data_IF_955023574407
#
_entry.id   IF_955023574407
#
_cell.length_a   1.000
_cell.length_b   1.000
_cell.length_c   1.000
_cell.angle_alpha   90.00
_cell.angle_beta   90.00
_cell.angle_gamma   90.00
#
_symmetry.space_group_name_H-M   'P 1'
#
loop_
_entity.id
_entity.type
_entity.pdbx_description
1 polymer ?
#
# COMPACT_ATOMS: atom_id res chain seq x y z
N UNK A 1 -18.29 -11.02 5.27
CA UNK A 1 -17.17 -10.50 4.21
C UNK A 1 -17.53 -9.63 3.33
N UNK A 2 -18.35 -10.05 2.24
CA UNK A 2 -19.31 -9.64 1.73
C UNK A 2 -20.36 -8.62 1.76
N UNK A 3 -20.90 -8.67 3.14
CA UNK A 3 -22.02 -7.69 3.41
C UNK A 3 -21.28 -6.23 4.12
N UNK A 4 -20.12 -6.86 4.07
CA UNK A 4 -19.42 -5.31 5.41
C UNK A 4 -19.17 -4.69 4.34
N UNK A 5 -18.38 -5.49 2.82
CA UNK A 5 -17.57 -4.57 2.07
C UNK A 5 -18.62 -3.75 1.40
N UNK A 6 -19.98 -4.37 1.30
CA UNK A 6 -20.82 -3.44 0.23
C UNK A 6 -21.26 -2.35 1.19
N UNK A 7 -21.12 -2.16 2.46
CA UNK A 7 -21.43 -0.58 2.83
C UNK A 7 -20.29 0.00 2.84
N UNK A 8 -18.78 -0.02 2.75
CA UNK A 8 -17.65 0.54 3.25
C UNK A 8 -17.51 1.32 2.12
N UNK A 9 -16.81 2.48 2.49
CA UNK A 9 -16.71 3.54 1.14
C UNK A 9 -15.14 3.84 1.70
N UNK A 10 -14.06 3.65 0.43
CA UNK A 10 -12.75 3.79 0.35
C UNK A 10 -12.84 5.09 -0.35
N UNK A 11 -11.91 6.25 0.40
CA UNK A 11 -10.87 7.45 0.04
C UNK A 11 -9.81 7.20 -0.78
N UNK A 12 -10.19 8.16 -2.11
CA UNK A 12 -9.28 8.08 -2.51
C UNK A 12 -8.85 10.15 -3.08
N UNK A 13 -7.57 10.01 -2.80
CA UNK A 13 -7.37 11.44 -2.79
C UNK A 13 -6.60 11.62 -4.18
N UNK A 14 -6.96 11.71 -4.83
CA UNK A 14 -6.74 11.73 -6.74
C UNK A 14 -7.25 11.13 -7.44
N UNK A 15 -7.25 10.66 -8.52
CA UNK A 15 -7.13 9.64 -9.25
C UNK A 15 -5.89 8.99 -10.03
N UNK A 16 -5.75 7.79 -10.64
CA UNK A 16 -5.00 7.19 -11.29
C UNK A 16 -3.50 7.63 -11.38
N UNK A 17 -2.94 7.95 -10.45
CA UNK A 17 -1.60 7.96 -10.47
C UNK A 17 -0.71 7.63 -11.18
N UNK A 18 0.42 7.96 -11.78
CA UNK A 18 1.07 8.09 -12.93
C UNK A 18 0.69 7.68 -14.15
N UNK A 19 -0.53 7.94 -14.10
CA UNK A 19 -1.54 7.38 -15.48
C UNK A 19 -1.53 6.08 -15.13
N UNK A 20 -1.01 5.21 -14.43
CA UNK A 20 -1.17 3.41 -14.46
C UNK A 20 -2.63 3.46 -14.77
N UNK A 21 -2.98 2.33 -15.39
CA UNK A 21 -4.14 1.67 -15.78
C UNK A 21 -4.39 0.50 -15.42
N UNK A 22 -3.92 -0.18 -14.42
CA UNK A 22 -4.07 -1.12 -13.36
C UNK A 22 -4.71 -0.37 -12.14
N UNK A 23 -4.64 0.90 -11.80
CA UNK A 23 -5.22 1.06 -10.67
C UNK A 23 -6.90 1.91 -11.09
N UNK A 24 -7.30 1.93 -12.02
CA UNK A 24 -8.32 2.44 -12.68
C UNK A 24 -9.32 1.34 -12.14
N UNK A 25 -10.68 1.94 -12.63
CA UNK A 25 -11.84 1.01 -12.03
C UNK A 25 -13.40 1.56 -13.19
N UNK A 26 -14.25 0.63 -12.81
CA UNK A 26 -15.62 0.80 -13.90
C UNK A 26 -16.41 0.99 -12.34
N UNK A 27 -16.69 2.36 -12.29
CA UNK A 27 -17.29 2.62 -10.52
C UNK A 27 -18.82 1.84 -10.34
N UNK A 28 -19.79 1.32 -11.71
CA UNK A 28 -20.83 1.20 -11.99
C UNK A 28 -20.91 -0.58 -11.84
N UNK A 29 -20.12 -1.32 -12.38
CA UNK A 29 -19.62 -2.80 -12.39
C UNK A 29 -18.79 -2.53 -10.98
N UNK A 30 -18.00 -1.85 -10.26
CA UNK A 30 -17.54 -1.78 -8.72
C UNK A 30 -18.45 -2.21 -8.04
N UNK A 31 -19.37 -0.94 -7.89
CA UNK A 31 -20.45 -0.87 -6.90
C UNK A 31 -21.86 -2.21 -7.22
N UNK A 32 -21.67 -2.33 -7.84
CA UNK A 32 -22.92 -3.66 -8.59
C UNK A 32 -22.48 -5.17 -8.26
N UNK A 33 -21.16 -4.98 -8.32
CA UNK A 33 -20.58 -7.11 -8.25
C UNK A 33 -19.72 -7.22 -6.93
N UNK A 34 -18.63 -6.09 -6.55
CA UNK A 34 -18.31 -6.51 -5.40
C UNK A 34 -18.54 -5.60 -4.25
N UNK A 35 -19.25 -4.15 -4.36
CA UNK A 35 -20.01 -3.79 -3.27
C UNK A 35 -19.56 -2.16 -2.94
N UNK A 36 -17.87 -2.43 -2.79
CA UNK A 36 -17.98 -1.01 -1.99
C UNK A 36 -18.01 0.38 -2.88
N UNK A 37 -18.05 1.56 -2.42
CA UNK A 37 -17.90 2.68 -2.74
C UNK A 37 -16.91 3.07 -2.96
N UNK A 38 -16.13 4.26 -4.24
CA UNK A 38 -15.65 4.92 -4.28
C UNK A 38 -15.30 5.86 -3.71
N UNK A 39 -14.83 6.91 -3.20
CA UNK A 39 -14.80 9.18 -3.27
C UNK A 39 -13.78 9.07 -3.32
N UNK A 40 -13.76 10.23 -4.54
CA UNK A 40 -12.80 10.72 -5.12
C UNK A 40 -12.66 12.09 -4.73
N UNK A 41 -11.59 12.76 -3.80
CA UNK A 41 -11.53 14.00 -3.79
C UNK A 41 -10.12 14.63 -3.69
N UNK A 42 -9.80 15.99 -3.94
CA UNK A 42 -8.71 16.32 -4.39
C UNK A 42 -7.94 16.93 -3.32
N UNK A 43 -6.52 16.21 -3.61
CA UNK A 43 -5.13 16.60 -2.95
C UNK A 43 -5.16 18.05 -2.42
N UNK A 44 -5.74 18.73 -3.01
CA UNK A 44 -5.36 20.45 -2.30
C UNK A 44 -6.41 20.16 -0.59
N UNK A 45 -7.31 19.82 -0.62
CA UNK A 45 -8.03 19.77 0.48
C UNK A 45 -7.04 19.26 1.82
N UNK A 46 -6.53 18.23 1.36
CA UNK A 46 -5.12 18.01 2.45
C UNK A 46 -4.21 18.63 2.48
N UNK A 47 -3.83 19.43 1.37
CA UNK A 47 -2.74 20.84 1.13
C UNK A 47 -3.38 21.59 2.40
N UNK A 48 -4.56 22.28 2.29
CA UNK A 48 -4.68 23.24 2.71
C UNK A 48 -5.38 22.80 4.66
N UNK A 49 -5.27 21.28 4.57
CA UNK A 49 -5.91 21.25 6.09
C UNK A 49 -4.29 21.10 6.46
N UNK A 50 -3.10 20.58 6.03
CA UNK A 50 -1.83 20.45 6.59
C UNK A 50 -1.07 21.78 7.02
N UNK A 51 -1.35 22.99 6.13
CA UNK A 51 -0.82 24.21 6.66
C UNK A 51 -1.67 25.03 7.70
N UNK A 52 -3.15 24.37 8.32
CA UNK A 52 -3.95 24.99 9.11
C UNK A 52 -2.99 24.22 10.08
N UNK A 53 -2.79 23.16 10.28
CA UNK A 53 -2.51 22.10 11.39
C UNK A 53 -1.24 22.99 12.21
N UNK A 54 -1.80 23.37 13.54
CA UNK A 54 -0.32 23.91 14.94
C UNK A 54 0.25 23.29 15.26
N UNK A 55 1.88 23.76 15.41
CA UNK A 55 2.98 22.82 15.08
C UNK A 55 2.37 21.91 16.82
N UNK A 56 2.12 22.81 17.40
CA UNK A 56 1.62 22.23 18.96
C UNK A 56 0.85 20.62 18.27
N UNK A 57 0.26 20.31 17.18
CA UNK A 57 -0.74 18.92 17.08
C UNK A 57 0.42 17.90 16.56
N UNK A 58 1.61 18.78 16.11
CA UNK A 58 2.82 17.54 15.36
C UNK A 58 3.84 17.21 15.99
N UNK A 59 4.11 18.13 16.94
CA UNK A 59 5.84 18.04 18.02
C UNK A 59 5.01 16.57 18.64
N UNK A 60 3.97 16.06 19.46
CA UNK A 60 4.18 14.97 20.44
C UNK A 60 4.30 13.80 19.44
N UNK A 61 3.24 13.92 18.14
CA UNK A 61 3.70 12.80 17.74
C UNK A 61 4.61 12.45 16.73
N UNK A 62 5.03 13.94 16.15
CA UNK A 62 6.86 13.70 15.78
C UNK A 62 8.04 13.27 16.85
N UNK A 63 8.01 13.87 18.06
CA UNK A 63 8.86 13.03 18.87
C UNK A 63 8.25 11.52 19.44
N UNK A 64 7.10 11.25 19.17
CA UNK A 64 7.27 9.86 19.70
C UNK A 64 7.53 8.69 18.52
N UNK A 65 7.07 9.57 16.97
CA UNK A 65 8.21 8.89 15.87
C UNK A 65 9.39 8.24 16.00
N UNK A 66 10.18 9.74 16.45
CA UNK A 66 11.40 9.71 16.30
C UNK A 66 11.97 8.82 17.25
N UNK A 67 11.32 8.60 18.46
CA UNK A 67 11.92 6.98 19.37
C UNK A 67 11.03 6.14 18.75
N UNK A 68 10.05 5.74 18.57
CA UNK A 68 9.61 4.41 18.38
C UNK A 68 10.38 4.07 16.99
N UNK A 69 10.81 4.56 15.66
CA UNK A 69 11.35 3.92 14.42
C UNK A 69 12.88 4.29 14.50
N UNK A 70 13.55 3.45 13.87
CA UNK A 70 14.79 3.71 13.68
C UNK A 70 15.55 4.19 12.03
N UNK A 71 15.81 5.64 12.76
CA UNK A 71 16.91 6.28 11.37
C UNK A 71 17.64 5.40 11.18
N UNK A 72 17.99 5.30 10.10
CA UNK A 72 19.39 4.60 8.99
C UNK A 72 20.16 6.24 9.25
N UNK A 73 20.02 7.21 9.39
CA UNK A 73 20.40 8.75 9.45
C UNK A 73 20.03 9.31 9.86
N UNK A 74 20.03 10.64 10.74
CA UNK A 74 19.47 11.88 11.27
C UNK A 74 18.70 12.56 10.15
N UNK A 75 17.02 12.76 10.35
CA UNK A 75 16.53 13.25 8.96
C UNK A 75 16.69 14.94 9.55
N UNK A 76 16.81 16.07 7.96
CA UNK A 76 16.60 17.23 8.54
C UNK A 76 15.61 17.52 9.27
N UNK A 77 15.81 18.99 9.57
CA UNK A 77 14.72 19.57 10.69
C UNK A 77 13.62 19.80 9.25
N UNK A 78 12.69 19.12 10.01
CA UNK A 78 11.03 19.76 9.48
C UNK A 78 10.70 18.21 8.56
N UNK A 79 12.01 17.38 8.00
CA UNK A 79 11.06 16.68 7.35
C UNK A 79 10.13 15.47 7.60
N UNK A 80 10.26 15.29 9.71
CA UNK A 80 9.44 14.23 10.44
C UNK A 80 7.96 14.84 10.02
N UNK A 81 8.26 16.16 10.62
CA UNK A 81 7.15 17.25 10.62
C UNK A 81 6.19 17.41 9.72
N UNK A 82 6.65 17.17 8.21
CA UNK A 82 6.00 16.94 7.04
C UNK A 82 5.08 15.86 7.03
N UNK A 83 5.58 14.94 7.17
CA UNK A 83 5.05 13.54 7.53
C UNK A 83 4.12 13.72 8.10
N UNK A 84 4.38 13.90 9.40
CA UNK A 84 3.23 13.95 10.49
C UNK A 84 2.23 14.36 10.08
N UNK A 85 2.09 15.99 9.48
CA UNK A 85 1.11 17.02 9.02
C UNK A 85 0.65 16.39 7.73
N UNK A 86 0.62 15.52 6.78
CA UNK A 86 0.24 14.92 5.76
C UNK A 86 -0.64 13.84 6.24
N UNK A 87 0.39 13.17 7.28
CA UNK A 87 -0.39 11.97 8.27
C UNK A 87 -2.00 12.53 8.80
N UNK A 88 -1.69 13.48 9.31
CA UNK A 88 -3.12 14.45 10.11
C UNK A 88 -4.11 14.99 9.40
N UNK A 89 -3.64 15.07 8.25
CA UNK A 89 -4.28 15.98 7.06
C UNK A 89 -5.20 14.67 6.93
N UNK A 90 -4.95 13.46 6.23
CA UNK A 90 -5.99 13.00 6.17
C UNK A 90 -6.53 11.89 7.12
N UNK A 91 -6.22 11.67 8.50
CA UNK A 91 -6.54 11.58 9.09
C UNK A 91 -8.01 12.48 9.73
N UNK A 92 -7.93 13.79 9.54
CA UNK A 92 -9.10 14.26 9.62
C UNK A 92 -10.14 14.10 8.64
N UNK A 93 -10.20 13.89 7.46
CA UNK A 93 -10.35 13.67 6.16
C UNK A 93 -11.57 12.55 6.34
N UNK A 94 -10.16 11.29 6.41
CA UNK A 94 -10.67 9.98 6.73
C UNK A 94 -11.53 9.56 8.01
N UNK A 95 -11.84 10.48 9.31
CA UNK A 95 -12.56 10.20 10.59
C UNK A 95 -14.01 11.34 9.87
N UNK A 96 -13.62 12.28 9.14
CA UNK A 96 -15.13 12.62 9.02
C UNK A 96 -15.93 12.35 8.09
N UNK A 97 -15.36 11.51 7.20
CA UNK A 97 -15.88 11.02 6.23
C UNK A 97 -16.31 9.78 6.38
N UNK A 98 -15.56 9.05 7.08
CA UNK A 98 -15.85 8.05 7.90
C UNK A 98 -15.33 6.50 6.97
N UNK A 99 -13.90 7.29 6.33
CA UNK A 99 -13.51 6.20 5.02
C UNK A 99 -13.12 4.34 6.10
N UNK A 100 -13.64 3.37 5.15
CA UNK A 100 -12.95 2.24 5.55
C UNK A 100 -11.15 1.95 5.19
N UNK A 101 -10.72 2.69 3.95
CA UNK A 101 -9.57 2.20 3.51
C UNK A 101 -9.36 3.55 2.85
N UNK A 102 -8.04 3.77 2.30
CA UNK A 102 -7.69 5.13 2.10
C UNK A 102 -6.44 4.74 1.14
N UNK A 103 -6.29 5.84 -0.31
CA UNK A 103 -5.32 5.93 -0.85
C UNK A 103 -5.11 7.41 -1.68
N UNK A 104 -4.42 7.72 -1.99
CA UNK A 104 -3.68 8.80 -2.84
C UNK A 104 -2.69 9.06 -3.89
N UNK A 105 -2.55 10.13 -4.72
CA UNK A 105 -1.72 9.76 -5.59
C UNK A 105 -0.63 10.10 -5.06
N UNK A 106 0.82 9.33 -5.13
CA UNK A 106 1.93 9.57 -3.97
C UNK A 106 3.07 10.31 -4.70
N UNK A 107 3.00 10.17 -6.57
CA UNK A 107 4.11 10.49 -7.45
C UNK A 107 3.51 11.86 -7.89
N UNK A 108 2.45 11.71 -9.21
CA UNK A 108 1.82 12.86 -9.04
C UNK A 108 1.38 13.62 -8.74
N UNK A 109 0.62 13.37 -7.77
CA UNK A 109 -0.24 14.21 -6.57
C UNK A 109 0.80 14.79 -5.75
N UNK A 110 1.26 14.41 -4.38
CA UNK A 110 1.85 14.91 -3.14
C UNK A 110 3.27 15.30 -3.81
N UNK A 111 3.73 14.28 -4.36
CA UNK A 111 5.69 14.99 -4.70
C UNK A 111 5.56 15.99 -5.54
N UNK A 112 4.89 16.19 -6.57
CA UNK A 112 4.59 17.05 -7.07
C UNK A 112 3.80 18.56 -6.46
N UNK A 113 2.76 18.23 -5.52
CA UNK A 113 1.80 19.46 -5.00
C UNK A 113 2.95 19.90 -4.36
N UNK A 114 2.80 19.34 -2.72
CA UNK A 114 4.00 19.70 -1.81
C UNK A 114 5.81 19.27 -1.66
N UNK A 115 5.92 18.72 -2.75
CA UNK A 115 7.42 18.59 -3.04
C UNK A 115 8.32 18.17 -1.89
N UNK A 116 7.42 16.95 -1.70
CA UNK A 116 8.66 15.89 -0.54
C UNK A 116 7.84 14.98 -0.84
N UNK A 117 8.34 13.68 -0.40
CA UNK A 117 7.83 12.04 -0.49
C UNK A 117 7.14 11.75 0.36
N UNK A 118 5.79 11.35 0.95
CA UNK A 118 4.73 11.06 1.74
C UNK A 118 4.63 9.95 2.04
N UNK A 119 5.81 8.56 1.38
CA UNK A 119 5.67 7.52 2.37
C UNK A 119 5.99 6.85 3.77
N UNK A 120 6.67 7.95 4.48
CA UNK A 120 6.07 8.57 5.67
C UNK A 120 4.79 8.34 6.22
N UNK A 121 3.74 9.77 6.09
CA UNK A 121 2.57 9.36 6.04
C UNK A 121 1.77 8.16 6.01
N UNK A 122 1.86 7.11 4.69
CA UNK A 122 0.90 6.15 4.65
C UNK A 122 1.72 5.23 5.77
N UNK A 123 3.18 5.15 6.00
CA UNK A 123 3.28 4.23 7.28
C UNK A 123 3.01 4.39 8.33
N UNK A 124 2.59 5.87 8.82
CA UNK A 124 1.63 6.37 10.22
C UNK A 124 0.11 5.88 9.79
N UNK A 125 -0.64 6.27 8.82
CA UNK A 125 -1.92 5.66 8.26
C UNK A 125 -2.07 4.48 9.20
N UNK A 126 -1.21 3.23 8.75
CA UNK A 126 -0.87 2.17 9.11
C UNK A 126 -1.00 1.91 10.51
N UNK A 127 0.26 2.66 11.07
CA UNK A 127 0.87 2.27 12.43
C UNK A 127 -0.79 3.18 13.24
N UNK A 128 -0.71 4.51 13.11
CA UNK A 128 -2.00 5.36 14.04
C UNK A 128 -3.54 4.93 13.33
N UNK A 129 -3.87 4.48 12.89
CA UNK A 129 -5.25 4.23 12.55
C UNK A 129 -5.49 2.85 12.68
N UNK A 130 -4.55 2.26 11.51
CA UNK A 130 -5.01 0.30 11.53
C UNK A 130 -5.88 0.04 10.37
N UNK A 131 -6.11 1.57 9.40
CA UNK A 131 -6.83 1.16 8.12
C UNK A 131 -6.39 0.30 7.25
N UNK A 132 -6.81 -0.15 6.52
CA UNK A 132 -6.56 -0.78 4.84
C UNK A 132 -5.80 0.49 3.79
N UNK A 133 -4.37 0.41 4.00
CA UNK A 133 -4.08 1.96 2.78
C UNK A 133 -3.38 1.71 1.81
N UNK A 134 -3.60 2.10 0.37
CA UNK A 134 -1.76 1.50 -0.58
C UNK A 134 -1.76 2.92 -1.29
N UNK A 135 -0.58 3.00 -1.66
CA UNK A 135 0.18 4.09 -2.60
C UNK A 135 -0.96 4.29 -3.98
N UNK A 136 -0.69 4.93 -4.66
CA UNK A 136 -0.60 5.20 -5.90
C UNK A 136 -2.22 4.86 -6.63
N UNK A 137 -3.00 5.44 -5.68
CA UNK A 137 -4.31 5.63 -6.07
C UNK A 137 -5.09 4.10 -6.42
N UNK A 138 -4.45 3.10 -5.95
CA UNK A 138 -4.75 1.65 -6.43
C UNK A 138 -6.19 1.05 -6.38
N UNK A 139 -7.34 1.42 -6.60
CA UNK A 139 -8.89 1.26 -6.61
C UNK A 139 -8.62 -0.57 -6.26
N UNK A 140 -8.22 -1.01 -7.26
CA UNK A 140 -8.52 -2.57 -6.90
C UNK A 140 -7.39 -2.93 -6.17
N UNK A 141 -6.28 -2.88 -5.99
CA UNK A 141 -5.17 -2.84 -5.16
C UNK A 141 -6.00 -2.50 -3.37
N UNK A 142 -6.41 -1.41 -3.30
CA UNK A 142 -7.26 -1.06 -2.26
C UNK A 142 -8.57 -1.91 -1.63
N UNK A 143 -9.26 -2.42 -2.67
CA UNK A 143 -10.15 -3.18 -2.49
C UNK A 143 -10.14 -4.79 -2.05
N UNK A 144 -8.63 -5.24 -2.99
CA UNK A 144 -8.08 -6.57 -2.36
C UNK A 144 -7.58 -6.20 -0.84
N UNK A 145 -7.11 -5.34 -0.65
CA UNK A 145 -6.27 -4.86 0.31
C UNK A 145 -7.66 -5.10 1.76
N UNK A 146 -8.75 -4.71 1.47
CA UNK A 146 -9.86 -4.35 2.31
C UNK A 146 -10.23 -5.71 2.37
N UNK A 147 -10.60 -6.63 0.84
CA UNK A 147 -10.76 -7.78 1.50
C UNK A 147 -10.26 -9.11 2.13
N UNK A 148 -9.31 -8.98 1.50
CA UNK A 148 -7.91 -9.59 2.59
C UNK A 148 -7.78 -9.49 4.16
N UNK A 149 -7.91 -7.96 4.56
CA UNK A 149 -8.15 -7.53 5.84
C UNK A 149 -9.75 -8.06 6.75
N UNK A 150 -10.27 -8.29 5.86
CA UNK A 150 -11.65 -8.75 6.50
C UNK A 150 -12.24 -9.93 6.56
N UNK A 151 -11.24 -10.73 5.66
CA UNK A 151 -11.33 -12.48 5.59
C UNK A 151 -10.01 -12.73 6.76
N UNK A 152 -8.84 -11.87 6.99
CA UNK A 152 -8.55 -12.27 7.94
C UNK A 152 -7.70 -11.27 9.40
N UNK A 153 -8.03 -10.59 9.23
CA UNK A 153 -7.89 -10.02 9.99
C UNK A 153 -6.31 -8.60 10.34
N UNK A 154 -5.56 -9.60 8.99
CA UNK A 154 -4.23 -8.98 8.99
C UNK A 154 -4.51 -7.36 8.16
N UNK A 155 -3.69 -6.59 8.73
CA UNK A 155 -3.51 -5.46 7.44
C UNK A 155 -3.48 -5.46 5.95
N UNK A 156 -3.09 -6.75 6.16
CA UNK A 156 -2.19 -6.97 4.22
C UNK A 156 -1.71 -6.25 3.24
N UNK A 157 -0.40 -6.73 3.49
CA UNK A 157 0.35 -5.47 2.75
C UNK A 157 0.81 -5.64 1.39
N UNK A 158 0.71 -4.55 0.82
CA UNK A 158 0.65 -4.02 -0.64
C UNK A 158 2.08 -4.18 -1.24
N UNK A 159 2.63 -5.30 -2.06
CA UNK A 159 3.82 -5.45 -2.75
C UNK A 159 3.56 -5.22 -3.96
N UNK A 160 4.92 -4.52 -5.17
CA UNK A 160 4.84 -4.78 -6.50
C UNK A 160 5.77 -5.66 -6.74
N UNK A 161 5.63 -6.14 -8.16
CA UNK A 161 6.95 -6.82 -8.94
C UNK A 161 8.21 -6.45 -9.13
N UNK A 162 9.61 -6.34 -9.03
CA UNK A 162 10.72 -6.10 -9.56
C UNK A 162 11.08 -7.34 -10.33
N UNK A 163 11.22 -7.86 -9.82
CA UNK A 163 11.71 -9.56 -11.20
C UNK A 163 11.10 -10.68 -10.74
N UNK A 164 11.11 -10.82 -11.96
CA UNK A 164 10.44 -12.56 -12.21
C UNK A 164 11.69 -13.68 -11.94
N UNK A 165 11.75 -14.83 -11.06
CA UNK A 165 12.85 -15.83 -11.56
C UNK A 165 12.44 -17.32 -11.81
N UNK A 166 13.14 -18.10 -12.23
CA UNK A 166 12.33 -19.63 -12.48
C UNK A 166 11.78 -20.32 -11.23
N UNK A 167 11.95 -19.56 -10.10
CA UNK A 167 11.76 -20.29 -8.76
C UNK A 167 10.42 -19.38 -8.11
N UNK A 168 10.29 -17.76 -8.78
CA UNK A 168 8.96 -16.93 -8.43
C UNK A 168 9.49 -15.76 -8.59
N UNK A 169 9.23 -14.79 -7.26
CA UNK A 169 9.35 -13.09 -7.92
C UNK A 169 10.12 -12.63 -6.54
N UNK A 170 10.61 -11.29 -6.95
CA UNK A 170 11.37 -10.47 -6.04
C UNK A 170 10.38 -10.10 -6.16
N UNK A 171 9.48 -9.19 -4.78
CA UNK A 171 8.32 -8.62 -4.70
C UNK A 171 9.11 -7.31 -3.63
N UNK A 172 8.73 -6.41 -3.60
CA UNK A 172 9.08 -5.39 -2.46
C UNK A 172 7.99 -3.83 -2.86
N UNK A 173 8.72 -2.87 -2.38
CA UNK A 173 7.73 -2.03 -2.04
C UNK A 173 8.85 -0.51 -2.00
N UNK A 174 8.29 1.02 -2.99
CA UNK A 174 9.86 1.63 -2.93
C UNK A 174 9.22 2.45 -1.86
N UNK A 175 8.93 2.45 -0.96
CA UNK A 175 8.42 3.54 0.00
C UNK A 175 8.02 3.48 1.39
N UNK A 176 7.10 2.11 1.54
CA UNK A 176 6.37 2.18 2.69
C UNK A 176 5.74 0.68 2.75
N UNK A 177 6.15 0.28 4.41
CA UNK A 177 5.14 -1.23 4.37
C UNK A 177 4.54 -0.73 6.06
N UNK A 178 2.95 -1.84 6.27
CA UNK A 178 2.60 -1.45 7.48
C UNK A 178 3.56 -2.03 8.76
N UNK A 179 3.87 -1.79 9.94
CA UNK A 179 4.35 -2.26 11.30
C UNK A 179 3.87 -3.95 11.01
N UNK A 180 2.80 -4.39 11.06
CA UNK A 180 2.75 -5.48 11.18
C UNK A 180 3.49 -6.62 10.47
N UNK A 181 4.01 -6.54 9.20
CA UNK A 181 4.61 -7.11 8.36
C UNK A 181 6.19 -7.03 8.42
N UNK A 182 6.60 -5.95 9.21
CA UNK A 182 7.94 -5.93 9.41
C UNK A 182 8.95 -6.85 10.90
N UNK A 183 9.89 -7.37 10.05
CA UNK A 183 10.54 -8.36 10.90
C UNK A 183 11.82 -7.77 12.04
N UNK A 184 10.97 -6.82 12.90
CA UNK A 184 11.72 -6.15 14.17
C UNK A 184 11.14 -5.23 14.28
N UNK A 185 12.19 -3.80 14.11
CA UNK A 185 11.71 -2.49 14.57
C UNK A 185 11.61 -1.75 12.90
N UNK A 186 10.66 -0.98 12.36
CA UNK A 186 10.60 -0.42 11.53
C UNK A 186 11.71 0.69 11.40
N UNK A 187 12.58 0.12 10.48
CA UNK A 187 13.67 1.07 10.08
C UNK A 187 13.27 1.98 8.62
N UNK A 188 13.77 3.27 9.01
CA UNK A 188 13.27 4.32 7.87
C UNK A 188 14.28 5.17 7.53
N UNK A 189 14.86 5.43 6.17
CA UNK A 189 16.20 6.13 5.88
C UNK A 189 15.36 7.29 5.16
N UNK A 190 15.80 8.78 5.52
CA UNK A 190 15.79 9.70 5.11
C UNK A 190 16.39 10.22 3.91
N UNK A 191 15.61 10.44 2.75
CA UNK A 191 15.87 10.49 1.56
C UNK A 191 15.53 11.09 0.66
N UNK A 192 15.97 12.07 0.08
CA UNK A 192 15.41 13.19 -1.12
C UNK A 192 14.93 11.86 -2.45
N UNK A 193 14.00 12.21 -2.78
CA UNK A 193 13.70 11.66 -4.68
C UNK A 193 13.91 12.63 -5.60
N UNK A 194 14.93 12.74 -6.17
CA UNK A 194 15.18 13.15 -7.60
C UNK A 194 15.13 14.84 -6.99
N UNK A 195 14.47 15.20 -7.67
CA UNK A 195 14.66 16.68 -7.08
C UNK A 195 13.67 17.44 -6.12
N UNK A 196 12.88 16.30 -5.81
CA UNK A 196 11.90 16.39 -4.55
C UNK A 196 12.18 16.62 -3.35
N UNK A 197 12.10 17.80 -1.85
CA UNK A 197 12.31 17.52 -1.18
C UNK A 197 12.54 16.33 -0.49
N UNK A 198 13.50 15.98 0.90
CA UNK A 198 13.90 14.56 1.30
C UNK A 198 12.90 14.56 2.51
N UNK A 199 12.24 13.36 1.87
CA UNK A 199 10.98 12.45 2.76
C UNK A 199 11.49 11.40 3.84
N UNK A 200 10.70 10.27 4.51
CA UNK A 200 11.05 9.53 4.98
C UNK A 200 10.71 7.72 4.18
N UNK A 201 11.87 7.32 3.54
CA UNK A 201 11.78 5.54 2.83
C UNK A 201 11.72 5.03 4.07
N UNK A 202 10.65 4.13 4.24
CA UNK A 202 10.95 2.54 4.68
C UNK A 202 11.73 1.23 4.12
N UNK A 203 12.79 1.32 4.89
CA UNK A 203 13.90 0.18 4.29
C UNK A 203 13.80 -0.46 5.33
N UNK A 204 12.76 -1.39 6.00
CA UNK A 204 12.42 -2.50 7.02
C UNK A 204 12.74 -3.90 6.18
N UNK A 205 13.28 -4.99 7.34
CA UNK A 205 12.99 -5.65 6.65
C UNK A 205 11.44 -6.87 7.05
N UNK A 206 11.29 -7.68 6.07
CA UNK A 206 10.14 -8.05 6.10
C UNK A 206 10.14 -9.40 6.96
N UNK A 207 9.18 -9.72 7.48
CA UNK A 207 8.58 -11.23 7.83
C UNK A 207 8.71 -12.63 6.97
N UNK A 208 9.21 -13.29 7.17
CA UNK A 208 9.59 -14.46 6.19
C UNK A 208 7.96 -15.65 6.53
N UNK A 209 8.10 -16.54 5.85
CA UNK A 209 7.10 -17.50 5.66
C UNK A 209 6.31 -17.93 4.47
N UNK A 210 4.82 -18.96 4.93
CA UNK A 210 4.10 -18.97 3.70
C UNK A 210 3.18 -18.03 4.10
N UNK A 211 3.19 -17.69 2.59
CA UNK A 211 2.14 -16.32 2.38
C UNK A 211 1.09 -16.44 1.33
N UNK A 212 0.11 -15.56 0.89
CA UNK A 212 -0.94 -15.78 0.08
C UNK A 212 -0.80 -14.79 -0.67
N UNK A 213 -0.74 -14.81 -2.07
CA UNK A 213 -0.53 -13.14 -3.10
C UNK A 213 -2.05 -12.91 -3.67
N UNK A 214 -3.22 -12.11 -3.25
CA UNK A 214 -3.73 -11.41 -4.21
C UNK A 214 -4.16 -10.41 -4.84
N UNK A 215 -5.37 -10.38 -6.15
CA UNK A 215 -5.42 -9.42 -7.15
C UNK A 215 -6.76 -9.28 -7.09
N UNK A 216 -6.97 -8.30 -6.95
CA UNK A 216 -9.20 -8.33 -7.56
C UNK A 216 -8.76 -7.44 -9.36
N UNK A 217 -8.86 -8.34 -9.93
CA UNK A 217 -8.57 -8.13 -11.63
C UNK A 217 -10.11 -7.74 -12.04
N UNK A 218 -10.36 -7.29 -13.40
CA UNK A 218 -11.31 -7.11 -13.76
C UNK A 218 -11.16 -7.37 -15.43
N UNK A 219 -11.69 -8.64 -16.03
CA UNK A 219 -11.33 -9.10 -17.02
C UNK A 219 -12.21 -9.24 -17.98
N UNK A 220 -12.06 -8.93 -19.10
CA UNK A 220 -13.33 -9.18 -20.40
C UNK A 220 -15.02 -9.06 -19.71
N UNK A 221 -15.36 -7.77 -18.70
CA UNK A 221 -16.25 -7.27 -18.47
C UNK A 221 -16.63 -8.12 -16.95
N UNK A 222 -15.37 -8.49 -16.54
CA UNK A 222 -16.28 -9.97 -15.07
C UNK A 222 -15.07 -9.44 -13.68
N UNK A 223 -15.22 -9.54 -12.91
CA UNK A 223 -14.61 -9.29 -11.93
C UNK A 223 -13.96 -10.90 -11.82
N UNK A 224 -13.00 -11.00 -11.09
CA UNK A 224 -12.02 -11.98 -10.62
C UNK A 224 -11.08 -11.89 -9.38
N UNK A 225 -10.61 -12.62 -8.78
CA UNK A 225 -9.73 -12.56 -8.11
C UNK A 225 -8.57 -13.60 -8.42
N UNK A 226 -7.52 -13.14 -8.51
CA UNK A 226 -6.55 -14.00 -9.06
C UNK A 226 -5.30 -14.56 -7.79
N UNK A 227 -5.48 -15.87 -6.84
CA UNK A 227 -4.30 -15.95 -5.67
C UNK A 227 -3.99 -16.56 -6.20
N UNK A 228 -2.67 -17.18 -5.28
CA UNK A 228 -1.82 -18.00 -5.63
C UNK A 228 -0.76 -17.99 -3.68
N UNK A 229 -0.93 -19.45 -3.44
CA UNK A 229 0.18 -19.39 -2.32
C UNK A 229 1.61 -19.23 -2.98
N UNK A 230 2.56 -19.06 -1.56
CA UNK A 230 3.79 -18.83 -1.61
C UNK A 230 4.60 -18.87 -0.22
N UNK A 231 5.72 -19.15 -1.00
CA UNK A 231 6.92 -19.19 0.80
C UNK A 231 7.45 -17.60 0.06
N UNK A 232 7.65 -16.73 1.27
CA UNK A 232 7.97 -16.02 1.43
C UNK A 232 9.47 -16.04 1.82
N UNK A 233 10.59 -15.58 1.07
CA UNK A 233 12.08 -15.71 1.50
C UNK A 233 13.08 -14.65 1.75
N UNK A 234 13.98 -14.67 2.13
CA UNK A 234 14.71 -13.46 2.57
C UNK A 234 15.44 -13.49 1.03
N UNK A 235 15.06 -12.05 0.23
CA UNK A 235 15.52 -11.71 -1.12
C UNK A 235 17.17 -11.82 -1.02
N UNK A 236 17.41 -12.18 -2.53
CA UNK A 236 19.02 -12.24 -2.67
C UNK A 236 19.30 -10.96 -2.84
N UNK A 237 20.57 -10.54 -2.75
CA UNK A 237 20.93 -8.80 -2.96
C UNK A 237 20.47 -8.54 -4.50
N UNK A 238 19.42 -7.18 -4.44
CA UNK A 238 19.46 -6.99 -5.77
C UNK A 238 18.97 -4.96 -5.23
N UNK A 239 19.27 -4.34 -6.23
CA UNK A 239 19.08 -2.87 -5.98
C UNK A 239 17.96 -2.64 -6.86
N UNK A 240 17.42 -1.64 -6.46
CA UNK A 240 16.30 -1.21 -7.60
C UNK A 240 16.89 0.18 -9.24
N UNK A 241 16.58 -0.66 -10.75
CA UNK A 241 17.47 0.56 -11.18
C UNK A 241 16.78 1.62 -11.09
N UNK A 242 17.92 2.40 -11.12
CA UNK A 242 17.67 4.02 -11.08
C UNK A 242 17.59 5.18 -9.81
N UNK A 243 17.93 4.03 -9.35
CA UNK A 243 18.46 5.11 -8.00
C UNK A 243 20.53 5.76 -7.89
N UNK A 244 20.60 6.34 -7.50
CA UNK A 244 21.92 7.10 -7.15
C UNK A 244 22.47 6.37 -6.48
N UNK A 245 23.50 5.67 -6.48
CA UNK A 245 24.31 4.70 -5.44
C UNK A 245 24.89 5.33 -4.51
N UNK A 246 25.18 4.91 -3.16
CA UNK A 246 24.55 3.51 -3.56
C UNK A 246 22.66 3.66 -2.80
N UNK A 247 21.96 2.76 -3.59
CA UNK A 247 20.88 2.27 -3.72
C UNK A 247 20.36 1.91 -2.31
N UNK A 248 18.96 2.19 -1.59
CA UNK A 248 18.40 1.94 -0.64
C UNK A 248 17.97 0.48 -0.90
N UNK A 249 18.25 -0.15 0.08
CA UNK A 249 17.67 -1.57 0.44
C UNK A 249 16.31 -1.14 0.52
N UNK A 250 15.35 -1.53 -0.75
CA UNK A 250 13.89 -1.21 -0.02
C UNK A 250 13.20 -2.44 0.60
N UNK A 251 11.99 -2.16 1.64
CA UNK A 251 11.28 -3.56 1.92
C UNK A 251 10.98 -4.88 0.70
N UNK A 252 11.51 -5.81 0.92
CA UNK A 252 11.27 -6.65 0.08
C UNK A 252 11.20 -8.44 -0.03
N UNK A 253 10.94 -9.32 0.04
CA UNK A 253 10.83 -10.70 -0.07
C UNK A 253 11.29 -11.44 -1.80
N UNK A 254 11.96 -12.36 -1.80
CA UNK A 254 11.77 -13.20 -2.85
C UNK A 254 10.27 -14.47 -2.51
N UNK A 255 9.00 -14.26 -2.97
CA UNK A 255 8.39 -15.32 -3.17
C UNK A 255 8.72 -16.43 -4.18
N UNK A 256 8.70 -17.28 -3.55
CA UNK A 256 8.91 -19.06 -4.26
C UNK A 256 7.72 -19.23 -4.49
N UNK A 257 7.34 -19.75 -5.70
CA UNK A 257 6.40 -20.23 -6.57
C UNK A 257 6.13 -21.09 -6.34
N UNK A 258 5.32 -22.53 -6.70
CA UNK A 258 4.82 -23.72 -6.93
C UNK A 258 5.17 -23.92 -8.66
N UNK A 259 4.65 -22.97 -9.32
CA UNK A 259 4.47 -23.22 -10.53
C UNK A 259 4.81 -21.79 -11.11
N UNK A 260 6.00 -20.68 -11.80
CA UNK A 260 6.11 -19.35 -11.67
C UNK A 260 5.64 -19.29 -13.36
N UNK A 261 5.51 -19.94 -14.01
CA UNK A 261 5.12 -19.39 -15.91
C UNK A 261 3.72 -20.23 -15.60
N UNK A 262 3.12 -20.64 -14.86
CA UNK A 262 1.01 -20.69 -14.94
C UNK A 262 1.00 -19.39 -14.05
N UNK A 263 1.87 -18.77 -13.00
CA UNK A 263 1.73 -17.48 -12.39
C UNK A 263 1.66 -16.08 -13.50
N UNK A 264 2.44 -16.41 -14.40
CA UNK A 264 3.19 -15.07 -14.75
C UNK A 264 2.10 -15.49 -16.47
N UNK A 265 1.85 -16.24 -17.05
CA UNK A 265 0.15 -16.27 -17.85
C UNK A 265 -0.66 -16.31 -17.26
N UNK A 266 -1.15 -15.34 -16.12
CA UNK A 266 -2.18 -15.25 -15.38
C UNK A 266 -2.27 -13.72 -14.44
N UNK A 267 -1.00 -13.37 -14.97
CA UNK A 267 -0.38 -12.12 -13.88
C UNK A 267 -1.55 -10.95 -14.36
N UNK A 268 -2.26 -10.53 -13.27
CA UNK A 268 -3.72 -9.67 -13.32
C UNK A 268 -2.76 -7.93 -12.87
N UNK A 269 -1.80 -7.94 -12.50
CA UNK A 269 -1.47 -6.50 -11.90
C UNK A 269 -0.15 -6.27 -11.84
N UNK A 270 0.53 -5.30 -12.01
CA UNK A 270 1.59 -4.89 -11.06
C UNK A 270 2.07 -5.19 -9.82
N UNK A 271 0.71 -5.01 -9.23
CA UNK A 271 0.65 -5.18 -7.37
C UNK A 271 -0.48 -5.93 -7.12
N UNK A 272 0.10 -6.38 -6.40
CA UNK A 272 -0.52 -7.93 -5.39
C UNK A 272 -0.76 -7.30 -3.82
N UNK A 273 -1.79 -7.77 -3.15
CA UNK A 273 -2.11 -7.93 -1.61
C UNK A 273 -1.36 -9.17 -0.94
N UNK A 274 -0.16 -8.94 -0.26
CA UNK A 274 0.20 -10.27 1.06
C UNK A 274 -0.37 -10.37 2.26
N UNK A 275 -0.68 -11.23 2.19
CA UNK A 275 -1.15 -11.51 3.64
C UNK A 275 -0.65 -13.28 4.28
N UNK A 276 0.05 -13.47 5.70
CA UNK A 276 0.80 -14.76 6.09
C UNK A 276 -0.14 -15.53 6.22
N UNK A 277 0.32 -17.06 6.06
CA UNK A 277 -0.68 -18.38 5.67
C UNK A 277 -1.30 -18.50 4.64
N UNK A 278 -1.52 -19.41 4.06
CA UNK A 278 -2.60 -19.76 3.14
C UNK A 278 -4.43 -19.44 3.36
N UNK A 279 -4.25 -18.73 2.71
CA UNK A 279 -5.63 -18.32 2.50
C UNK A 279 -7.09 -18.80 1.58
N UNK A 280 -6.29 -19.73 0.24
CA UNK A 280 -7.13 -19.49 -0.38
C UNK A 280 -8.57 -20.54 -0.39
N UNK A 281 -8.60 -21.31 0.94
CA UNK A 281 -9.84 -21.41 1.07
C UNK A 281 -10.99 -20.47 1.50
N UNK A 282 -10.33 -19.26 2.50
CA UNK A 282 -11.19 -18.19 2.25
C UNK A 282 -11.55 -16.86 1.02
N UNK A 283 -10.38 -17.20 -0.15
CA UNK A 283 -10.71 -16.27 -0.88
C UNK A 283 -12.00 -17.16 -1.96
N UNK A 284 -11.76 -18.42 -1.85
CA UNK A 284 -12.42 -19.16 -2.61
C UNK A 284 -14.05 -19.28 -2.46
N UNK A 285 -14.08 -19.00 -0.50
CA UNK A 285 -15.23 -19.02 -0.12
C UNK A 285 -15.88 -17.75 -0.61
N UNK A 286 -14.94 -16.49 -0.66
CA UNK A 286 -15.83 -15.18 -0.81
C UNK A 286 -16.27 -15.12 -2.31
N UNK A 287 -15.28 -15.77 -3.39
CA UNK A 287 -15.62 -15.64 -4.50
C UNK A 287 -16.91 -16.28 -4.57
N UNK A 288 -17.23 -17.34 -4.36
CA UNK A 288 -18.60 -18.60 -4.41
C UNK A 288 -19.31 -17.21 -3.70
N UNK A 289 -19.41 -16.34 -2.75
CA UNK A 289 -20.83 -15.74 -2.54
C UNK A 289 -20.68 -14.43 -3.22
N UNK A 290 -19.55 -13.66 -3.43
CA UNK A 290 -19.95 -12.68 -4.95
C UNK A 290 -20.15 -13.34 -6.51
N UNK A 291 -20.12 -14.54 -6.55
CA UNK A 291 -20.40 -15.04 -8.18
C UNK A 291 -19.35 -14.62 -9.03
N UNK A 292 -17.92 -14.73 -8.40
CA UNK A 292 -16.90 -14.07 -9.19
C UNK A 292 -15.49 -15.18 -9.38
N UNK A 293 -14.82 -15.34 -10.02
CA UNK A 293 -13.86 -16.30 -10.65
C UNK A 293 -12.84 -16.33 -9.22
N UNK A 294 -11.93 -17.16 -8.77
CA UNK A 294 -11.21 -17.51 -8.40
C UNK A 294 -10.09 -18.01 -9.23
N UNK A 295 -9.12 -17.30 -9.86
CA UNK A 295 -7.67 -17.78 -11.48
C UNK A 295 -6.58 -18.02 -10.70
#
# INVERSE_FOLDING_TARGET
TAAKLRTMTIGMAGYADMRLYGTRYDAVSLKRDIGPEIEHFELLEAAQIMEAIPAAEVEPLAAAVRKRWKFTREPQEGTVEQSVRLFLAFRQIIEERKYNAFSYNDVDGVKRLLHFAPAGALTLLHDEMGIPSVPENDVLGSVTQVIMHLLTGQIAAYLEFYEFSRNGAIMGVPDYVPSEIVDGQVTVMPNAFGSFGEGLLNVSKLKTGQVTLARLCHVNGRYCIHAVPGEAETPPAWEEAGWAPPAPQLPSLHVRLDDPEAFLQKIMGQHYIITYGDQMALIQALCKVLGIEMI
#
